data_IF_227825402321
#
_entry.id   IF_227825402321
#
_cell.length_a   1.000
_cell.length_b   1.000
_cell.length_c   1.000
_cell.angle_alpha   90.00
_cell.angle_beta   90.00
_cell.angle_gamma   90.00
#
_symmetry.space_group_name_H-M   'P 1'
#
loop_
_entity.id
_entity.type
_entity.pdbx_description
1 polymer ?
2 non-polymer ?
3 non-polymer ?
4 non-polymer ?
5 water ?
#
# COMPACT_ATOMS: atom_id res chain seq x y z
N UNK A 1 -3.14 -2.05 32.50
CA UNK A 1 -4.27 -1.15 32.37
C UNK A 1 -4.32 -0.46 31.00
N UNK A 2 -4.03 -1.21 29.95
CA UNK A 2 -4.18 -0.69 28.59
C UNK A 2 -5.25 -1.45 27.81
N UNK A 3 -6.04 -0.71 27.04
CA UNK A 3 -7.00 -1.29 26.11
C UNK A 3 -6.24 -1.51 24.80
N UNK A 4 -6.27 -2.73 24.27
CA UNK A 4 -5.49 -3.01 23.07
C UNK A 4 -6.30 -3.26 21.79
N UNK A 5 -5.88 -2.64 20.70
CA UNK A 5 -6.36 -2.98 19.37
C UNK A 5 -5.28 -3.70 18.58
N UNK A 6 -5.53 -4.96 18.27
CA UNK A 6 -4.60 -5.77 17.46
C UNK A 6 -5.16 -5.94 16.05
N UNK A 7 -4.40 -5.43 15.09
CA UNK A 7 -4.74 -5.49 13.68
C UNK A 7 -3.81 -6.50 12.98
N UNK A 8 -4.36 -7.62 12.50
CA UNK A 8 -3.54 -8.66 11.83
C UNK A 8 -3.66 -8.56 10.30
N UNK A 9 -2.52 -8.40 9.62
CA UNK A 9 -2.51 -8.15 8.17
C UNK A 9 -2.03 -9.29 7.29
N UNK A 10 -1.44 -10.33 7.87
CA UNK A 10 -1.11 -11.49 7.03
C UNK A 10 -2.37 -12.29 6.64
N UNK A 11 -2.45 -12.72 5.36
CA UNK A 11 -3.49 -13.64 4.87
C UNK A 11 -3.31 -15.06 5.41
N UNK A 12 -2.11 -15.37 5.88
CA UNK A 12 -1.84 -16.69 6.44
C UNK A 12 -2.30 -16.81 7.90
N UNK A 13 -2.63 -18.04 8.29
CA UNK A 13 -3.17 -18.28 9.62
C UNK A 13 -2.10 -18.76 10.55
N UNK A 14 -2.13 -20.07 10.87
CA UNK A 14 -1.15 -20.70 11.74
C UNK A 14 0.28 -20.55 11.21
N UNK A 15 0.41 -20.53 9.88
CA UNK A 15 1.71 -20.33 9.24
C UNK A 15 2.25 -18.89 9.24
N UNK A 16 1.44 -17.90 9.65
CA UNK A 16 1.91 -16.53 9.66
C UNK A 16 2.91 -16.29 10.80
N UNK A 17 4.12 -15.83 10.45
CA UNK A 17 5.11 -15.52 11.48
C UNK A 17 4.79 -14.19 12.18
N UNK A 18 4.33 -13.19 11.42
CA UNK A 18 4.00 -11.91 12.03
C UNK A 18 2.78 -12.03 12.97
N UNK A 19 1.79 -12.84 12.59
CA UNK A 19 0.65 -13.13 13.45
C UNK A 19 1.11 -13.91 14.68
N UNK A 20 1.92 -14.94 14.45
CA UNK A 20 2.43 -15.73 15.57
C UNK A 20 3.20 -14.88 16.59
N UNK A 21 4.01 -13.95 16.11
CA UNK A 21 4.84 -13.14 16.99
C UNK A 21 4.02 -12.10 17.76
N UNK A 22 2.98 -11.58 17.13
CA UNK A 22 2.09 -10.63 17.77
C UNK A 22 1.22 -11.29 18.85
N UNK A 23 0.83 -12.54 18.64
CA UNK A 23 0.04 -13.28 19.61
C UNK A 23 0.92 -13.63 20.82
N UNK A 24 2.21 -13.79 20.60
CA UNK A 24 3.17 -13.98 21.68
C UNK A 24 3.16 -12.76 22.59
N UNK A 25 3.33 -11.59 21.99
CA UNK A 25 3.16 -10.33 22.73
C UNK A 25 1.81 -10.24 23.44
N UNK A 26 0.71 -10.53 22.73
CA UNK A 26 -0.63 -10.35 23.28
C UNK A 26 -0.90 -11.26 24.47
N UNK A 27 -0.43 -12.51 24.40
CA UNK A 27 -0.65 -13.48 25.46
C UNK A 27 0.26 -13.21 26.66
N UNK A 28 1.46 -12.69 26.40
CA UNK A 28 2.36 -12.23 27.45
C UNK A 28 1.77 -11.00 28.15
N UNK A 29 1.24 -10.07 27.37
CA UNK A 29 0.58 -8.91 27.94
C UNK A 29 -0.60 -9.34 28.83
N UNK A 30 -1.33 -10.37 28.39
CA UNK A 30 -2.50 -10.88 29.09
C UNK A 30 -2.13 -11.52 30.44
N UNK A 31 -0.95 -12.14 30.51
CA UNK A 31 -0.48 -12.73 31.75
C UNK A 31 -0.19 -11.68 32.82
N UNK A 32 0.33 -10.54 32.38
CA UNK A 32 0.65 -9.45 33.29
C UNK A 32 -0.60 -8.64 33.62
N UNK A 33 -1.60 -8.69 32.74
CA UNK A 33 -2.80 -7.86 32.89
C UNK A 33 -4.06 -8.63 32.59
N UNK A 34 -4.45 -9.54 33.51
CA UNK A 34 -5.58 -10.46 33.31
C UNK A 34 -6.88 -9.76 32.93
N UNK A 35 -7.04 -8.50 33.32
CA UNK A 35 -8.29 -7.79 33.10
C UNK A 35 -8.27 -6.81 31.92
N UNK A 36 -7.20 -6.82 31.14
CA UNK A 36 -7.05 -5.90 30.00
C UNK A 36 -7.92 -6.33 28.82
N UNK A 37 -8.43 -5.36 28.07
CA UNK A 37 -9.26 -5.65 26.91
C UNK A 37 -8.40 -5.70 25.65
N UNK A 38 -8.50 -6.81 24.93
CA UNK A 38 -7.84 -6.93 23.63
C UNK A 38 -8.90 -7.07 22.54
N UNK A 39 -8.90 -6.11 21.61
CA UNK A 39 -9.77 -6.21 20.44
C UNK A 39 -8.94 -6.61 19.22
N UNK A 40 -9.46 -7.55 18.45
CA UNK A 40 -8.76 -8.02 17.25
C UNK A 40 -9.51 -7.61 15.98
N UNK A 41 -8.79 -7.02 15.05
CA UNK A 41 -9.36 -6.58 13.78
C UNK A 41 -8.63 -7.26 12.62
N UNK A 42 -9.31 -8.17 11.92
CA UNK A 42 -8.70 -8.91 10.82
C UNK A 42 -8.67 -8.13 9.50
N UNK A 43 -7.49 -7.88 8.93
CA UNK A 43 -7.41 -7.21 7.62
C UNK A 43 -6.62 -8.04 6.61
N UNK A 44 -6.19 -9.22 7.02
CA UNK A 44 -5.40 -10.11 6.17
C UNK A 44 -6.19 -11.26 5.58
N UNK A 45 -6.91 -11.99 6.45
CA UNK A 45 -7.66 -13.15 6.01
C UNK A 45 -9.07 -12.80 5.56
N UNK A 46 -9.47 -11.55 5.77
CA UNK A 46 -10.75 -11.08 5.25
C UNK A 46 -10.57 -9.81 4.42
N UNK A 47 -11.34 -9.68 3.33
CA UNK A 47 -11.23 -8.51 2.47
C UNK A 47 -11.61 -7.23 3.20
N UNK A 48 -10.86 -6.16 2.97
CA UNK A 48 -11.26 -4.82 3.42
C UNK A 48 -11.46 -3.95 2.20
N UNK A 49 -12.64 -3.33 2.08
CA UNK A 49 -13.00 -2.52 0.91
C UNK A 49 -12.00 -1.40 0.67
N UNK A 50 -11.67 -1.20 -0.60
CA UNK A 50 -10.84 -0.08 -1.03
C UNK A 50 -11.68 1.18 -0.93
N UNK A 51 -11.00 2.31 -0.79
CA UNK A 51 -11.64 3.60 -0.85
C UNK A 51 -12.30 3.80 -2.22
N UNK A 52 -13.57 4.20 -2.21
CA UNK A 52 -14.30 4.49 -3.45
C UNK A 52 -14.54 5.99 -3.60
N UNK A 53 -15.00 6.40 -4.76
CA UNK A 53 -15.38 7.78 -4.94
C UNK A 53 -16.53 8.16 -4.01
N UNK A 54 -17.45 7.25 -3.76
CA UNK A 54 -18.53 7.53 -2.80
C UNK A 54 -17.95 7.81 -1.39
N UNK A 55 -16.92 7.05 -1.02
CA UNK A 55 -16.20 7.31 0.22
C UNK A 55 -15.62 8.72 0.22
N UNK A 56 -14.92 9.08 -0.86
CA UNK A 56 -14.31 10.41 -0.94
C UNK A 56 -15.33 11.55 -0.76
N UNK A 57 -16.45 11.46 -1.48
CA UNK A 57 -17.52 12.45 -1.41
C UNK A 57 -18.08 12.64 -0.01
N UNK A 58 -18.17 11.55 0.76
CA UNK A 58 -18.76 11.63 2.09
C UNK A 58 -17.75 12.08 3.14
N UNK A 59 -16.54 11.53 3.08
CA UNK A 59 -15.53 11.85 4.07
C UNK A 59 -15.13 13.31 4.03
N UNK A 60 -15.19 13.91 2.84
CA UNK A 60 -14.71 15.27 2.62
C UNK A 60 -15.84 16.26 2.41
N UNK A 61 -17.06 15.85 2.76
CA UNK A 61 -18.24 16.69 2.65
C UNK A 61 -18.04 17.96 3.48
N UNK A 62 -18.21 19.14 2.84
CA UNK A 62 -18.02 20.45 3.49
C UNK A 62 -18.88 20.65 4.73
N UNK A 63 -20.10 20.10 4.71
CA UNK A 63 -21.00 20.17 5.86
C UNK A 63 -21.47 18.78 6.24
N UNK A 64 -20.70 18.11 7.11
CA UNK A 64 -20.88 16.68 7.37
C UNK A 64 -22.24 16.35 7.98
N UNK A 65 -22.85 17.28 8.71
CA UNK A 65 -24.14 16.99 9.35
C UNK A 65 -25.25 16.91 8.32
N UNK A 66 -24.94 17.26 7.08
CA UNK A 66 -25.92 17.17 5.99
C UNK A 66 -25.78 15.91 5.11
N UNK A 67 -24.84 15.03 5.43
CA UNK A 67 -24.67 13.77 4.69
C UNK A 67 -25.99 13.01 4.66
N UNK A 68 -26.39 12.57 3.48
CA UNK A 68 -27.56 11.72 3.37
C UNK A 68 -27.31 10.40 4.09
N UNK A 69 -28.37 9.65 4.33
CA UNK A 69 -28.26 8.32 4.95
C UNK A 69 -27.39 7.37 4.12
N UNK A 70 -27.53 7.44 2.80
CA UNK A 70 -26.69 6.66 1.89
C UNK A 70 -25.21 7.01 2.05
N UNK A 71 -24.90 8.31 2.14
CA UNK A 71 -23.53 8.77 2.41
C UNK A 71 -23.01 8.23 3.72
N UNK A 72 -23.85 8.20 4.75
CA UNK A 72 -23.45 7.71 6.06
C UNK A 72 -23.15 6.22 5.97
N UNK A 73 -23.97 5.49 5.21
CA UNK A 73 -23.71 4.07 4.93
C UNK A 73 -22.34 3.85 4.27
N UNK A 74 -21.93 4.77 3.39
CA UNK A 74 -20.59 4.76 2.80
C UNK A 74 -19.44 4.91 3.83
N UNK A 75 -19.71 5.62 4.93
CA UNK A 75 -18.72 5.79 5.98
C UNK A 75 -18.86 4.83 7.18
N UNK A 76 -19.88 3.97 7.16
CA UNK A 76 -20.19 3.14 8.34
C UNK A 76 -19.04 2.22 8.75
N UNK A 77 -18.45 1.50 7.81
CA UNK A 77 -17.28 0.67 8.13
C UNK A 77 -16.14 1.51 8.73
N UNK A 78 -15.85 2.63 8.10
CA UNK A 78 -14.83 3.57 8.56
C UNK A 78 -15.05 4.02 10.01
N UNK A 79 -16.28 4.46 10.32
CA UNK A 79 -16.63 4.84 11.69
C UNK A 79 -16.38 3.72 12.69
N UNK A 80 -16.71 2.49 12.31
CA UNK A 80 -16.48 1.37 13.20
C UNK A 80 -14.97 1.13 13.37
N UNK A 81 -14.22 1.26 12.28
CA UNK A 81 -12.77 1.09 12.35
C UNK A 81 -12.10 2.20 13.18
N UNK A 82 -12.57 3.43 13.00
CA UNK A 82 -12.01 4.56 13.74
C UNK A 82 -12.38 4.42 15.22
N UNK A 83 -13.61 3.98 15.49
CA UNK A 83 -14.08 3.78 16.85
C UNK A 83 -13.23 2.83 17.66
N UNK A 84 -12.80 1.71 17.03
CA UNK A 84 -11.95 0.72 17.69
C UNK A 84 -10.64 1.35 18.12
N UNK A 85 -10.14 2.26 17.29
CA UNK A 85 -8.88 2.95 17.50
C UNK A 85 -8.99 3.95 18.66
N UNK A 86 -10.06 4.72 18.66
CA UNK A 86 -10.30 5.65 19.75
C UNK A 86 -10.49 4.94 21.09
N UNK A 87 -11.04 3.72 21.05
CA UNK A 87 -11.30 2.96 22.26
C UNK A 87 -10.06 2.21 22.74
N UNK A 88 -8.93 2.42 22.07
CA UNK A 88 -7.71 1.70 22.45
C UNK A 88 -6.59 2.63 22.91
N UNK A 89 -5.66 2.09 23.69
CA UNK A 89 -4.50 2.83 24.17
C UNK A 89 -3.28 2.44 23.37
N UNK A 90 -3.20 1.14 23.06
CA UNK A 90 -2.08 0.59 22.32
C UNK A 90 -2.58 -0.11 21.07
N UNK A 91 -1.95 0.21 19.96
CA UNK A 91 -2.26 -0.41 18.67
C UNK A 91 -1.14 -1.37 18.31
N UNK A 92 -1.49 -2.63 18.07
CA UNK A 92 -0.53 -3.61 17.60
C UNK A 92 -0.89 -3.97 16.17
N UNK A 93 0.05 -3.76 15.26
CA UNK A 93 -0.13 -4.19 13.88
C UNK A 93 0.87 -5.31 13.53
N UNK A 94 0.37 -6.43 13.05
CA UNK A 94 1.25 -7.47 12.53
C UNK A 94 1.10 -7.51 11.02
N UNK A 95 2.23 -7.58 10.33
CA UNK A 95 2.23 -7.53 8.88
C UNK A 95 3.47 -8.17 8.25
N UNK A 96 3.27 -8.90 7.14
CA UNK A 96 4.36 -9.29 6.25
C UNK A 96 4.93 -8.07 5.55
N UNK A 97 6.12 -8.19 4.98
CA UNK A 97 6.51 -7.28 3.91
C UNK A 97 6.05 -7.98 2.62
N UNK A 98 5.24 -7.30 1.82
CA UNK A 98 4.86 -7.84 0.51
C UNK A 98 5.31 -6.87 -0.54
N UNK A 99 6.23 -7.30 -1.40
CA UNK A 99 6.71 -6.44 -2.48
C UNK A 99 7.15 -5.05 -1.99
N UNK A 100 7.94 -5.06 -0.92
CA UNK A 100 8.59 -3.84 -0.41
C UNK A 100 7.64 -2.95 0.34
N UNK A 101 6.39 -3.37 0.44
CA UNK A 101 5.41 -2.63 1.21
C UNK A 101 4.57 -3.58 2.08
N UNK A 102 3.35 -3.16 2.41
CA UNK A 102 2.44 -3.99 3.19
C UNK A 102 1.42 -4.63 2.25
N UNK A 103 0.75 -5.70 2.72
CA UNK A 103 -0.42 -6.26 2.02
C UNK A 103 -1.46 -5.18 1.73
N UNK A 104 -2.16 -5.31 0.61
CA UNK A 104 -3.14 -4.31 0.21
C UNK A 104 -4.26 -4.11 1.24
N UNK A 105 -4.61 -5.18 1.96
CA UNK A 105 -5.60 -5.10 3.02
C UNK A 105 -5.23 -4.11 4.14
N UNK A 106 -3.95 -4.03 4.48
CA UNK A 106 -3.52 -3.09 5.52
C UNK A 106 -3.58 -1.65 5.04
N UNK A 107 -3.15 -1.45 3.79
CA UNK A 107 -3.23 -0.17 3.13
C UNK A 107 -4.72 0.28 3.12
N UNK A 108 -5.62 -0.65 2.82
CA UNK A 108 -7.06 -0.31 2.83
C UNK A 108 -7.55 0.07 4.24
N UNK A 109 -7.08 -0.63 5.25
CA UNK A 109 -7.45 -0.27 6.61
C UNK A 109 -6.97 1.13 6.92
N UNK A 110 -5.73 1.43 6.58
CA UNK A 110 -5.19 2.78 6.77
C UNK A 110 -6.03 3.82 6.03
N UNK A 111 -6.44 3.49 4.80
CA UNK A 111 -7.25 4.43 4.01
C UNK A 111 -8.63 4.72 4.64
N UNK A 112 -9.16 3.76 5.38
CA UNK A 112 -10.43 3.93 6.09
C UNK A 112 -10.32 4.77 7.37
N UNK A 113 -9.16 4.77 8.03
CA UNK A 113 -9.07 5.40 9.35
C UNK A 113 -8.45 6.80 9.39
N UNK A 114 -7.86 7.26 8.30
CA UNK A 114 -7.42 8.64 8.19
C UNK A 114 -8.61 9.44 7.66
N UNK A 115 -9.30 10.12 8.56
CA UNK A 115 -10.60 10.71 8.27
C UNK A 115 -10.63 12.19 8.64
N UNK A 116 -10.96 13.04 7.67
CA UNK A 116 -11.02 14.48 7.90
C UNK A 116 -11.98 14.80 9.05
N UNK A 117 -11.48 15.60 9.99
CA UNK A 117 -12.30 16.04 11.10
C UNK A 117 -12.38 15.00 12.21
N UNK A 118 -11.83 13.82 11.96
CA UNK A 118 -11.95 12.73 12.93
C UNK A 118 -10.61 12.25 13.50
N UNK A 119 -9.67 11.92 12.63
CA UNK A 119 -8.33 11.54 13.06
C UNK A 119 -7.28 12.56 12.61
N UNK A 120 -7.68 13.51 11.77
CA UNK A 120 -6.84 14.66 11.44
C UNK A 120 -7.72 15.83 11.05
N UNK A 121 -7.20 17.03 11.15
CA UNK A 121 -7.92 18.23 10.73
C UNK A 121 -6.96 19.18 10.03
N UNK A 122 -7.48 20.30 9.53
CA UNK A 122 -6.64 21.30 8.87
C UNK A 122 -7.29 22.70 8.88
N UNK A 123 -6.45 23.73 8.76
CA UNK A 123 -6.94 25.08 8.52
C UNK A 123 -6.06 25.69 7.43
N UNK A 124 -6.55 26.74 6.77
CA UNK A 124 -5.74 27.43 5.76
C UNK A 124 -5.10 28.69 6.33
N UNK A 125 -3.77 28.70 6.38
CA UNK A 125 -3.04 29.91 6.76
C UNK A 125 -2.42 30.51 5.49
N UNK A 126 -2.91 31.68 5.12
CA UNK A 126 -2.48 32.33 3.87
C UNK A 126 -2.74 31.40 2.69
N UNK A 127 -3.84 30.66 2.75
CA UNK A 127 -4.27 29.81 1.66
C UNK A 127 -3.67 28.41 1.66
N UNK A 128 -2.71 28.17 2.54
CA UNK A 128 -2.03 26.88 2.60
C UNK A 128 -2.60 26.00 3.72
N UNK A 129 -3.15 24.85 3.34
CA UNK A 129 -3.68 23.93 4.33
C UNK A 129 -2.60 23.52 5.34
N UNK A 130 -2.91 23.67 6.63
CA UNK A 130 -2.03 23.23 7.71
C UNK A 130 -2.72 22.06 8.42
N UNK A 131 -2.02 20.95 8.59
CA UNK A 131 -2.64 19.75 9.13
C UNK A 131 -2.31 19.51 10.60
N UNK A 132 -3.29 19.01 11.32
CA UNK A 132 -3.17 18.77 12.75
C UNK A 132 -3.73 17.37 13.06
N UNK A 133 -2.96 16.54 13.78
CA UNK A 133 -3.41 15.19 14.17
C UNK A 133 -4.48 15.28 15.25
N UNK A 134 -5.40 14.31 15.29
CA UNK A 134 -6.47 14.33 16.28
C UNK A 134 -6.41 13.19 17.28
N UNK A 135 -5.63 12.16 16.98
CA UNK A 135 -5.36 11.13 17.98
C UNK A 135 -4.29 11.58 18.97
N UNK A 136 -4.53 11.32 20.25
CA UNK A 136 -3.61 11.70 21.30
C UNK A 136 -3.62 10.63 22.39
N UNK A 137 -2.46 10.41 23.01
CA UNK A 137 -2.32 9.39 24.04
C UNK A 137 -2.14 7.97 23.52
N UNK A 138 -2.00 7.81 22.22
CA UNK A 138 -1.84 6.47 21.66
C UNK A 138 -0.38 6.04 21.54
N UNK A 139 -0.17 4.73 21.52
CA UNK A 139 1.12 4.13 21.22
C UNK A 139 0.87 3.09 20.13
N UNK A 140 1.91 2.69 19.43
CA UNK A 140 1.77 1.63 18.44
C UNK A 140 2.98 0.67 18.47
N UNK A 141 2.69 -0.61 18.28
CA UNK A 141 3.73 -1.60 18.09
C UNK A 141 3.52 -2.26 16.73
N UNK A 142 4.52 -2.17 15.87
CA UNK A 142 4.51 -2.88 14.61
C UNK A 142 5.37 -4.15 14.65
N UNK A 143 4.72 -5.29 14.46
CA UNK A 143 5.40 -6.56 14.40
C UNK A 143 5.44 -7.03 12.93
N UNK A 144 6.63 -7.23 12.40
CA UNK A 144 6.74 -7.51 10.99
C UNK A 144 7.64 -8.71 10.70
N UNK A 145 7.32 -9.41 9.61
CA UNK A 145 8.13 -10.53 9.14
C UNK A 145 8.50 -10.31 7.66
N UNK A 146 9.74 -10.63 7.31
CA UNK A 146 10.21 -10.48 5.93
C UNK A 146 10.93 -11.75 5.46
N UNK A 147 10.75 -12.08 4.18
CA UNK A 147 11.45 -13.20 3.57
C UNK A 147 12.96 -12.97 3.43
N UNK A 148 13.34 -11.76 3.00
CA UNK A 148 14.75 -11.43 2.80
C UNK A 148 15.43 -10.75 3.99
N UNK A 149 16.65 -10.26 3.76
CA UNK A 149 17.47 -9.65 4.82
C UNK A 149 17.86 -8.23 4.45
N UNK A 150 18.25 -7.44 5.45
CA UNK A 150 18.84 -6.13 5.22
C UNK A 150 17.91 -4.94 5.08
N UNK A 151 16.61 -5.11 5.40
CA UNK A 151 15.64 -4.02 5.25
C UNK A 151 15.55 -3.09 6.47
N UNK A 152 16.23 -3.44 7.55
CA UNK A 152 16.19 -2.66 8.77
C UNK A 152 17.22 -1.53 8.76
N UNK A 153 17.25 -0.73 9.84
CA UNK A 153 18.20 0.38 9.92
C UNK A 153 19.65 -0.11 9.75
N UNK A 154 20.37 0.47 8.80
CA UNK A 154 21.74 0.07 8.54
C UNK A 154 21.88 -1.09 7.57
N UNK A 155 20.76 -1.70 7.21
CA UNK A 155 20.78 -2.83 6.31
C UNK A 155 21.10 -2.42 4.88
N UNK A 156 21.67 -3.35 4.13
CA UNK A 156 22.03 -3.11 2.72
C UNK A 156 20.82 -2.73 1.85
N UNK A 157 19.63 -3.20 2.21
CA UNK A 157 18.43 -2.90 1.44
C UNK A 157 17.48 -1.93 2.15
N UNK A 158 17.99 -1.19 3.11
CA UNK A 158 17.18 -0.27 3.89
C UNK A 158 16.35 0.68 3.02
N UNK A 159 16.92 1.13 1.91
CA UNK A 159 16.23 2.08 1.04
C UNK A 159 15.06 1.46 0.28
N UNK A 160 14.98 0.13 0.25
CA UNK A 160 13.85 -0.56 -0.40
C UNK A 160 12.69 -0.82 0.56
N UNK A 161 12.87 -0.45 1.83
CA UNK A 161 11.81 -0.70 2.82
C UNK A 161 10.75 0.39 2.83
N UNK A 162 9.60 0.10 2.23
CA UNK A 162 8.45 1.02 2.23
C UNK A 162 7.29 0.40 2.98
N UNK A 163 7.60 -0.45 3.93
CA UNK A 163 6.55 -1.08 4.72
C UNK A 163 6.43 -0.35 6.05
N UNK A 164 7.25 -0.70 7.02
CA UNK A 164 7.16 -0.07 8.35
C UNK A 164 7.54 1.42 8.39
N UNK A 165 8.56 1.83 7.61
CA UNK A 165 8.82 3.28 7.49
C UNK A 165 7.60 4.05 6.97
N UNK A 166 6.85 3.47 6.04
CA UNK A 166 5.65 4.12 5.54
C UNK A 166 4.52 4.09 6.59
N UNK A 167 4.40 2.99 7.33
CA UNK A 167 3.45 2.92 8.43
C UNK A 167 3.68 4.01 9.46
N UNK A 168 4.96 4.22 9.84
CA UNK A 168 5.35 5.25 10.80
C UNK A 168 4.81 6.62 10.42
N UNK A 169 5.00 6.93 9.14
CA UNK A 169 4.65 8.22 8.58
C UNK A 169 3.15 8.44 8.56
N UNK A 170 2.40 7.38 8.24
CA UNK A 170 0.95 7.48 8.15
C UNK A 170 0.34 7.59 9.55
N UNK A 171 0.84 6.77 10.47
CA UNK A 171 0.36 6.83 11.86
C UNK A 171 0.69 8.17 12.53
N UNK A 172 1.86 8.73 12.21
CA UNK A 172 2.30 9.98 12.80
C UNK A 172 1.40 11.11 12.35
N UNK A 173 0.95 11.04 11.10
CA UNK A 173 0.08 12.05 10.53
C UNK A 173 -1.22 12.18 11.33
N UNK A 174 -1.71 11.08 11.88
CA UNK A 174 -2.93 11.13 12.68
C UNK A 174 -2.65 11.21 14.17
N UNK A 175 -1.39 11.21 14.55
CA UNK A 175 -0.99 11.57 15.89
C UNK A 175 -0.31 10.50 16.72
N UNK A 176 -0.10 9.33 16.14
CA UNK A 176 0.62 8.26 16.85
C UNK A 176 2.12 8.36 16.58
N UNK A 177 2.82 9.06 17.48
CA UNK A 177 4.25 9.35 17.34
C UNK A 177 5.13 8.35 18.08
N UNK A 178 4.58 7.69 19.09
CA UNK A 178 5.33 6.67 19.81
C UNK A 178 5.12 5.32 19.15
N UNK A 179 6.08 4.92 18.34
CA UNK A 179 5.95 3.71 17.55
C UNK A 179 7.20 2.85 17.65
N UNK A 180 6.99 1.58 17.95
CA UNK A 180 8.07 0.60 18.05
C UNK A 180 7.93 -0.47 16.99
N UNK A 181 9.04 -0.82 16.37
CA UNK A 181 9.03 -1.87 15.35
C UNK A 181 9.88 -3.08 15.76
N UNK A 182 9.27 -4.26 15.69
CA UNK A 182 10.00 -5.49 15.92
C UNK A 182 9.95 -6.27 14.60
N UNK A 183 11.10 -6.71 14.12
CA UNK A 183 11.18 -7.38 12.81
C UNK A 183 11.92 -8.72 12.83
N UNK A 184 11.35 -9.71 12.15
CA UNK A 184 12.05 -10.96 11.88
C UNK A 184 12.37 -11.05 10.38
N UNK A 185 13.62 -11.38 10.07
CA UNK A 185 14.10 -11.41 8.69
C UNK A 185 14.62 -12.79 8.34
N UNK A 186 14.67 -13.07 7.04
CA UNK A 186 15.19 -14.32 6.53
C UNK A 186 14.17 -15.44 6.46
N UNK A 187 12.88 -15.11 6.45
CA UNK A 187 11.83 -16.13 6.49
C UNK A 187 11.88 -17.07 5.28
N UNK A 188 12.26 -16.54 4.13
CA UNK A 188 12.26 -17.35 2.89
C UNK A 188 13.45 -18.30 2.85
N UNK A 189 14.48 -17.99 3.62
CA UNK A 189 15.68 -18.83 3.65
C UNK A 189 15.72 -19.73 4.88
N UNK A 190 14.82 -19.49 5.84
CA UNK A 190 14.78 -20.27 7.07
C UNK A 190 16.15 -20.66 7.63
N UNK A 193 19.25 -19.31 12.00
CA UNK A 193 19.42 -17.98 11.40
C UNK A 193 18.10 -17.18 11.42
N UNK A 194 17.10 -17.68 10.68
CA UNK A 194 15.75 -17.14 10.82
C UNK A 194 15.20 -17.50 12.20
N UNK A 195 15.61 -18.66 12.70
CA UNK A 195 15.27 -19.07 14.06
C UNK A 195 15.87 -18.12 15.10
N UNK A 196 17.09 -17.67 14.86
CA UNK A 196 17.73 -16.68 15.73
C UNK A 196 16.91 -15.39 15.68
N UNK A 197 16.54 -14.99 14.48
CA UNK A 197 15.83 -13.75 14.25
C UNK A 197 14.48 -13.75 14.96
N UNK A 198 13.77 -14.87 14.89
CA UNK A 198 12.49 -15.03 15.57
C UNK A 198 12.63 -15.12 17.09
N UNK A 199 13.69 -15.79 17.56
CA UNK A 199 13.93 -15.87 18.99
C UNK A 199 14.20 -14.49 19.57
N UNK A 200 15.04 -13.72 18.88
CA UNK A 200 15.33 -12.35 19.28
C UNK A 200 14.07 -11.48 19.28
N UNK A 201 13.20 -11.68 18.30
CA UNK A 201 11.96 -10.91 18.20
C UNK A 201 11.02 -11.24 19.38
N UNK A 202 10.94 -12.53 19.71
CA UNK A 202 10.17 -12.99 20.85
C UNK A 202 10.67 -12.42 22.18
N UNK A 203 11.97 -12.50 22.43
CA UNK A 203 12.55 -11.92 23.65
C UNK A 203 12.26 -10.43 23.75
N UNK A 204 12.38 -9.72 22.63
CA UNK A 204 12.08 -8.30 22.57
C UNK A 204 10.62 -8.01 22.95
N UNK A 205 9.69 -8.77 22.37
CA UNK A 205 8.26 -8.58 22.59
C UNK A 205 7.83 -8.96 24.01
N UNK A 206 8.44 -10.00 24.57
CA UNK A 206 8.18 -10.36 25.96
C UNK A 206 8.61 -9.25 26.91
N UNK A 207 9.75 -8.62 26.65
CA UNK A 207 10.21 -7.50 27.47
C UNK A 207 9.28 -6.27 27.34
N UNK A 208 8.83 -6.00 26.12
CA UNK A 208 7.89 -4.91 25.90
C UNK A 208 6.54 -5.17 26.59
N UNK A 209 6.09 -6.43 26.59
CA UNK A 209 4.82 -6.79 27.24
C UNK A 209 4.87 -6.57 28.74
N UNK A 210 6.01 -6.88 29.35
CA UNK A 210 6.17 -6.76 30.80
C UNK A 210 6.16 -5.30 31.26
N UNK A 211 6.75 -4.44 30.45
CA UNK A 211 6.90 -3.04 30.83
C UNK A 211 5.75 -2.17 30.35
N UNK A 212 4.90 -2.71 29.47
CA UNK A 212 3.76 -1.96 28.96
C UNK A 212 2.67 -1.80 30.01
N UNK B 2 4.41 1.40 -30.52
CA UNK B 2 4.55 0.71 -29.25
C UNK B 2 3.18 0.23 -28.74
N UNK B 3 3.17 -0.89 -28.05
CA UNK B 3 1.96 -1.39 -27.41
C UNK B 3 1.92 -0.83 -25.99
N UNK B 4 0.78 -0.29 -25.60
CA UNK B 4 0.66 0.37 -24.30
C UNK B 4 -0.32 -0.32 -23.37
N UNK B 5 0.14 -0.62 -22.17
CA UNK B 5 -0.76 -1.02 -21.09
C UNK B 5 -0.96 0.17 -20.13
N UNK B 6 -2.21 0.61 -20.01
CA UNK B 6 -2.56 1.74 -19.17
C UNK B 6 -3.30 1.30 -17.90
N UNK B 7 -2.65 1.44 -16.75
CA UNK B 7 -3.24 1.07 -15.48
C UNK B 7 -3.76 2.31 -14.72
N UNK B 8 -5.07 2.38 -14.53
CA UNK B 8 -5.67 3.51 -13.81
C UNK B 8 -6.01 3.20 -12.34
N UNK B 9 -5.48 4.01 -11.40
CA UNK B 9 -5.59 3.68 -9.96
C UNK B 9 -6.55 4.56 -9.13
N UNK B 10 -7.01 5.68 -9.68
CA UNK B 10 -7.95 6.50 -8.93
C UNK B 10 -9.37 5.90 -8.98
N UNK B 11 -10.04 5.85 -7.83
CA UNK B 11 -11.46 5.45 -7.75
C UNK B 11 -12.37 6.46 -8.44
N UNK B 12 -11.84 7.64 -8.73
CA UNK B 12 -12.64 8.69 -9.33
C UNK B 12 -12.66 8.55 -10.84
N UNK B 13 -13.75 9.03 -11.46
CA UNK B 13 -13.90 8.98 -12.90
C UNK B 13 -13.53 10.30 -13.54
N UNK B 14 -14.54 11.05 -13.98
CA UNK B 14 -14.31 12.36 -14.59
C UNK B 14 -13.54 13.30 -13.67
N UNK B 15 -13.79 13.20 -12.37
CA UNK B 15 -13.17 14.13 -11.42
C UNK B 15 -11.69 13.83 -11.15
N UNK B 16 -11.18 12.67 -11.60
CA UNK B 16 -9.79 12.31 -11.31
C UNK B 16 -8.78 13.11 -12.14
N UNK B 17 -7.83 13.74 -11.46
CA UNK B 17 -6.75 14.46 -12.13
C UNK B 17 -5.72 13.52 -12.74
N UNK B 18 -5.36 12.46 -12.03
CA UNK B 18 -4.33 11.56 -12.56
C UNK B 18 -4.84 10.75 -13.73
N UNK B 19 -6.11 10.34 -13.68
CA UNK B 19 -6.73 9.70 -14.82
C UNK B 19 -6.81 10.66 -16.02
N UNK B 20 -7.26 11.89 -15.78
CA UNK B 20 -7.41 12.85 -16.86
C UNK B 20 -6.08 13.16 -17.56
N UNK B 21 -5.04 13.39 -16.77
CA UNK B 21 -3.70 13.63 -17.32
C UNK B 21 -3.14 12.45 -18.11
N UNK B 22 -3.35 11.23 -17.60
CA UNK B 22 -2.88 10.04 -18.30
C UNK B 22 -3.61 9.92 -19.63
N UNK B 23 -4.89 10.30 -19.66
CA UNK B 23 -5.68 10.24 -20.87
C UNK B 23 -5.25 11.31 -21.88
N UNK B 24 -4.79 12.46 -21.40
CA UNK B 24 -4.20 13.49 -22.25
C UNK B 24 -2.97 12.94 -22.99
N UNK B 25 -2.07 12.31 -22.25
CA UNK B 25 -0.90 11.65 -22.82
C UNK B 25 -1.27 10.57 -23.83
N UNK B 26 -2.18 9.69 -23.45
CA UNK B 26 -2.60 8.59 -24.30
C UNK B 26 -3.22 9.06 -25.62
N UNK B 27 -4.02 10.12 -25.57
CA UNK B 27 -4.62 10.62 -26.79
C UNK B 27 -3.53 11.25 -27.69
N UNK B 28 -2.57 11.94 -27.07
CA UNK B 28 -1.51 12.57 -27.86
C UNK B 28 -0.53 11.55 -28.43
N UNK B 29 -0.28 10.48 -27.68
CA UNK B 29 0.58 9.42 -28.18
C UNK B 29 -0.07 8.71 -29.37
N UNK B 30 -1.39 8.58 -29.33
CA UNK B 30 -2.12 7.95 -30.41
C UNK B 30 -2.06 8.80 -31.70
N UNK B 31 -2.09 10.12 -31.58
CA UNK B 31 -2.00 10.95 -32.79
C UNK B 31 -0.64 10.81 -33.46
N UNK B 32 0.42 10.78 -32.67
CA UNK B 32 1.78 10.62 -33.16
C UNK B 32 2.11 9.19 -33.62
N UNK B 33 1.32 8.21 -33.19
CA UNK B 33 1.54 6.83 -33.58
C UNK B 33 0.21 6.14 -33.80
N UNK B 34 -0.42 6.42 -34.95
CA UNK B 34 -1.80 6.03 -35.27
C UNK B 34 -2.07 4.53 -35.18
N UNK B 35 -1.00 3.73 -35.20
CA UNK B 35 -1.13 2.28 -35.18
C UNK B 35 -0.91 1.66 -33.80
N UNK B 36 -0.78 2.51 -32.78
CA UNK B 36 -0.57 2.06 -31.41
C UNK B 36 -1.79 1.33 -30.86
N UNK B 37 -1.55 0.33 -30.03
CA UNK B 37 -2.62 -0.37 -29.36
C UNK B 37 -2.57 0.00 -27.89
N UNK B 38 -3.73 0.30 -27.31
CA UNK B 38 -3.78 0.60 -25.90
C UNK B 38 -4.67 -0.38 -25.16
N UNK B 39 -4.10 -1.06 -24.17
CA UNK B 39 -4.89 -1.90 -23.28
C UNK B 39 -5.10 -1.14 -21.96
N UNK B 40 -6.34 -1.10 -21.49
CA UNK B 40 -6.62 -0.43 -20.22
C UNK B 40 -6.93 -1.45 -19.14
N UNK B 41 -6.24 -1.32 -18.01
CA UNK B 41 -6.49 -2.16 -16.86
C UNK B 41 -6.94 -1.27 -15.69
N UNK B 42 -8.22 -1.38 -15.31
CA UNK B 42 -8.77 -0.57 -14.23
C UNK B 42 -8.52 -1.20 -12.85
N UNK B 43 -7.81 -0.48 -11.98
CA UNK B 43 -7.58 -0.96 -10.62
C UNK B 43 -8.07 -0.01 -9.54
N UNK B 44 -8.73 1.08 -9.96
CA UNK B 44 -9.24 2.08 -9.05
C UNK B 44 -10.75 2.04 -8.89
N UNK B 45 -11.46 1.96 -10.01
CA UNK B 45 -12.93 2.00 -9.95
C UNK B 45 -13.56 0.61 -9.79
N UNK B 46 -12.77 -0.44 -9.96
CA UNK B 46 -13.24 -1.80 -9.67
C UNK B 46 -12.29 -2.49 -8.69
N UNK B 47 -12.84 -3.36 -7.83
CA UNK B 47 -12.00 -4.04 -6.84
C UNK B 47 -10.99 -4.94 -7.50
N UNK B 48 -9.83 -5.05 -6.89
CA UNK B 48 -8.87 -6.06 -7.28
C UNK B 48 -8.58 -6.88 -6.04
N UNK B 49 -8.76 -8.20 -6.11
CA UNK B 49 -8.56 -9.07 -4.94
C UNK B 49 -7.16 -8.94 -4.33
N UNK B 50 -7.12 -8.99 -3.00
CA UNK B 50 -5.86 -9.12 -2.28
C UNK B 50 -5.27 -10.51 -2.47
N UNK B 51 -3.97 -10.62 -2.24
CA UNK B 51 -3.30 -11.91 -2.18
C UNK B 51 -3.88 -12.68 -0.99
N UNK B 52 -4.20 -13.95 -1.21
CA UNK B 52 -4.70 -14.83 -0.16
C UNK B 52 -3.67 -15.92 0.14
N UNK B 53 -3.95 -16.78 1.11
CA UNK B 53 -3.06 -17.89 1.37
C UNK B 53 -3.08 -18.90 0.24
N UNK B 54 -4.25 -19.10 -0.38
CA UNK B 54 -4.34 -19.96 -1.55
C UNK B 54 -3.39 -19.45 -2.66
N UNK B 55 -3.36 -18.14 -2.83
CA UNK B 55 -2.49 -17.54 -3.83
C UNK B 55 -1.02 -17.79 -3.52
N UNK B 56 -0.65 -17.62 -2.25
CA UNK B 56 0.75 -17.84 -1.85
C UNK B 56 1.17 -19.31 -2.12
N UNK B 57 0.29 -20.24 -1.79
CA UNK B 57 0.57 -21.66 -1.97
C UNK B 57 0.76 -22.00 -3.44
N UNK B 58 -0.05 -21.37 -4.29
CA UNK B 58 0.02 -21.64 -5.72
C UNK B 58 1.24 -20.97 -6.37
N UNK B 59 1.51 -19.73 -5.99
CA UNK B 59 2.48 -18.92 -6.72
C UNK B 59 3.90 -19.39 -6.40
N UNK B 60 4.08 -19.78 -5.14
CA UNK B 60 5.35 -20.32 -4.69
C UNK B 60 5.41 -21.84 -4.69
N UNK B 61 4.48 -22.49 -5.39
CA UNK B 61 4.56 -23.95 -5.58
C UNK B 61 5.96 -24.35 -6.07
N UNK B 62 6.61 -25.29 -5.37
CA UNK B 62 7.97 -25.77 -5.73
C UNK B 62 8.00 -26.49 -7.07
N UNK B 63 6.87 -27.03 -7.50
CA UNK B 63 6.81 -27.73 -8.78
C UNK B 63 5.59 -27.30 -9.63
N UNK B 64 5.66 -26.10 -10.21
CA UNK B 64 4.53 -25.44 -10.89
C UNK B 64 3.80 -26.35 -11.88
N UNK B 65 4.53 -27.20 -12.59
CA UNK B 65 3.94 -28.08 -13.61
C UNK B 65 2.93 -29.06 -12.99
N UNK B 66 2.97 -29.21 -11.67
CA UNK B 66 2.05 -30.10 -10.96
C UNK B 66 0.91 -29.38 -10.23
N UNK B 67 0.76 -28.06 -10.40
CA UNK B 67 -0.37 -27.34 -9.78
C UNK B 67 -1.68 -27.99 -10.21
N UNK B 68 -2.56 -28.19 -9.24
CA UNK B 68 -3.90 -28.69 -9.52
C UNK B 68 -4.72 -27.59 -10.21
N UNK B 69 -5.83 -28.00 -10.82
CA UNK B 69 -6.75 -27.07 -11.46
C UNK B 69 -7.23 -25.98 -10.50
N UNK B 70 -7.41 -26.33 -9.22
CA UNK B 70 -7.89 -25.37 -8.23
C UNK B 70 -6.81 -24.31 -7.98
N UNK B 71 -5.56 -24.75 -7.83
CA UNK B 71 -4.45 -23.82 -7.71
C UNK B 71 -4.31 -22.90 -8.91
N UNK B 72 -4.43 -23.46 -10.12
CA UNK B 72 -4.37 -22.65 -11.34
C UNK B 72 -5.48 -21.60 -11.34
N UNK B 73 -6.66 -21.97 -10.82
CA UNK B 73 -7.78 -21.05 -10.75
C UNK B 73 -7.47 -19.87 -9.80
N UNK B 74 -6.75 -20.17 -8.71
CA UNK B 74 -6.28 -19.16 -7.76
C UNK B 74 -5.31 -18.17 -8.43
N UNK B 75 -4.66 -18.61 -9.50
CA UNK B 75 -3.72 -17.77 -10.25
C UNK B 75 -4.26 -17.23 -11.59
N UNK B 76 -5.52 -17.49 -11.93
CA UNK B 76 -6.02 -17.12 -13.27
C UNK B 76 -5.97 -15.62 -13.49
N UNK B 77 -6.50 -14.85 -12.54
CA UNK B 77 -6.40 -13.39 -12.64
C UNK B 77 -4.93 -12.97 -12.77
N UNK B 78 -4.07 -13.55 -11.95
CA UNK B 78 -2.66 -13.18 -11.95
C UNK B 78 -2.05 -13.39 -13.33
N UNK B 79 -2.29 -14.57 -13.91
CA UNK B 79 -1.81 -14.91 -15.26
C UNK B 79 -2.33 -13.91 -16.30
N UNK B 80 -3.59 -13.52 -16.19
CA UNK B 80 -4.13 -12.56 -17.12
C UNK B 80 -3.45 -11.21 -16.94
N UNK B 81 -3.27 -10.78 -15.69
CA UNK B 81 -2.62 -9.49 -15.45
C UNK B 81 -1.18 -9.46 -15.97
N UNK B 82 -0.44 -10.53 -15.67
CA UNK B 82 0.94 -10.63 -16.11
C UNK B 82 1.02 -10.66 -17.64
N UNK B 83 0.08 -11.37 -18.27
CA UNK B 83 0.06 -11.47 -19.72
C UNK B 83 -0.03 -10.11 -20.37
N UNK B 84 -0.82 -9.23 -19.78
CA UNK B 84 -1.05 -7.89 -20.32
C UNK B 84 0.26 -7.13 -20.30
N UNK B 85 1.05 -7.38 -19.26
CA UNK B 85 2.33 -6.72 -19.06
C UNK B 85 3.36 -7.22 -20.04
N UNK B 86 3.35 -8.53 -20.30
CA UNK B 86 4.28 -9.11 -21.27
C UNK B 86 4.02 -8.64 -22.70
N UNK B 87 2.74 -8.40 -23.01
CA UNK B 87 2.33 -7.98 -24.35
C UNK B 87 2.44 -6.47 -24.60
N UNK B 88 3.13 -5.77 -23.69
CA UNK B 88 3.21 -4.33 -23.80
C UNK B 88 4.66 -3.87 -23.81
N UNK B 89 4.91 -2.68 -24.36
CA UNK B 89 6.24 -2.07 -24.41
C UNK B 89 6.34 -0.91 -23.42
N UNK B 90 5.28 -0.12 -23.36
CA UNK B 90 5.17 1.01 -22.45
C UNK B 90 4.04 0.78 -21.45
N UNK B 91 4.38 0.86 -20.16
CA UNK B 91 3.40 0.77 -19.10
C UNK B 91 3.12 2.16 -18.56
N UNK B 92 1.87 2.60 -18.62
CA UNK B 92 1.45 3.88 -18.04
C UNK B 92 0.57 3.65 -16.83
N UNK B 93 1.01 4.16 -15.68
CA UNK B 93 0.28 4.04 -14.43
C UNK B 93 -0.14 5.42 -13.96
N UNK B 94 -1.44 5.61 -13.75
CA UNK B 94 -1.93 6.86 -13.18
C UNK B 94 -2.45 6.57 -11.79
N UNK B 95 -2.08 7.42 -10.83
CA UNK B 95 -2.43 7.16 -9.45
C UNK B 95 -2.41 8.42 -8.61
N UNK B 96 -3.37 8.54 -7.68
CA UNK B 96 -3.30 9.51 -6.59
C UNK B 96 -2.21 9.14 -5.58
N UNK B 97 -1.80 10.07 -4.75
CA UNK B 97 -1.13 9.70 -3.52
C UNK B 97 -2.25 9.63 -2.50
N UNK B 98 -2.38 8.47 -1.86
CA UNK B 98 -3.32 8.29 -0.76
C UNK B 98 -2.52 7.95 0.47
N UNK B 99 -2.61 8.81 1.48
CA UNK B 99 -1.91 8.57 2.74
C UNK B 99 -0.43 8.19 2.55
N UNK B 100 0.25 9.01 1.74
CA UNK B 100 1.70 8.92 1.52
C UNK B 100 2.14 7.70 0.71
N UNK B 101 1.16 6.98 0.15
CA UNK B 101 1.44 5.83 -0.71
C UNK B 101 0.41 5.80 -1.85
N UNK B 102 0.14 4.62 -2.40
CA UNK B 102 -0.88 4.49 -3.46
C UNK B 102 -2.19 3.89 -2.92
N UNK B 103 -3.31 4.07 -3.64
CA UNK B 103 -4.57 3.43 -3.28
C UNK B 103 -4.37 1.93 -3.14
N UNK B 104 -5.17 1.26 -2.31
CA UNK B 104 -4.97 -0.16 -2.06
C UNK B 104 -5.10 -1.06 -3.30
N UNK B 105 -5.93 -0.64 -4.25
CA UNK B 105 -6.12 -1.36 -5.50
C UNK B 105 -4.84 -1.52 -6.31
N UNK B 106 -4.04 -0.46 -6.36
CA UNK B 106 -2.80 -0.48 -7.11
C UNK B 106 -1.78 -1.39 -6.41
N UNK B 107 -1.75 -1.34 -5.08
CA UNK B 107 -0.92 -2.26 -4.31
C UNK B 107 -1.31 -3.71 -4.60
N UNK B 108 -2.62 -3.96 -4.68
CA UNK B 108 -3.12 -5.29 -5.02
C UNK B 108 -2.69 -5.72 -6.42
N UNK B 109 -2.71 -4.79 -7.38
CA UNK B 109 -2.27 -5.08 -8.74
C UNK B 109 -0.80 -5.50 -8.77
N UNK B 110 0.04 -4.72 -8.11
CA UNK B 110 1.45 -5.08 -7.98
C UNK B 110 1.59 -6.48 -7.35
N UNK B 111 0.81 -6.76 -6.31
CA UNK B 111 0.92 -8.05 -5.61
C UNK B 111 0.57 -9.24 -6.51
N UNK B 112 -0.28 -9.00 -7.50
CA UNK B 112 -0.65 -10.02 -8.47
C UNK B 112 0.38 -10.25 -9.57
N UNK B 113 1.12 -9.21 -9.97
CA UNK B 113 2.04 -9.36 -11.11
C UNK B 113 3.52 -9.66 -10.78
N UNK B 114 3.93 -9.53 -9.52
CA UNK B 114 5.27 -9.97 -9.14
C UNK B 114 5.20 -11.46 -8.85
N UNK B 115 5.68 -12.28 -9.79
CA UNK B 115 5.44 -13.72 -9.74
C UNK B 115 6.70 -14.55 -9.92
N UNK B 116 7.02 -15.36 -8.93
CA UNK B 116 8.19 -16.25 -8.98
C UNK B 116 8.17 -17.11 -10.24
N UNK B 117 9.29 -17.15 -10.95
CA UNK B 117 9.39 -17.91 -12.19
C UNK B 117 8.84 -17.22 -13.42
N UNK B 118 8.17 -16.08 -13.24
CA UNK B 118 7.49 -15.43 -14.34
C UNK B 118 8.00 -14.01 -14.60
N UNK B 119 7.95 -13.15 -13.60
CA UNK B 119 8.49 -11.80 -13.73
C UNK B 119 9.77 -11.61 -12.93
N UNK B 120 10.08 -12.56 -12.06
CA UNK B 120 11.40 -12.61 -11.42
C UNK B 120 11.74 -14.05 -11.08
N UNK B 121 13.02 -14.31 -10.87
CA UNK B 121 13.50 -15.64 -10.58
C UNK B 121 14.44 -15.57 -9.38
N UNK B 122 14.79 -16.72 -8.83
CA UNK B 122 15.83 -16.79 -7.82
C UNK B 122 16.92 -17.74 -8.30
N UNK B 123 18.17 -17.38 -8.05
CA UNK B 123 19.30 -18.28 -8.32
C UNK B 123 19.72 -19.01 -7.05
N UNK B 130 19.80 -15.10 -4.64
CA UNK B 130 19.91 -13.95 -5.53
C UNK B 130 18.72 -13.83 -6.49
N UNK B 131 18.09 -12.66 -6.50
CA UNK B 131 16.90 -12.43 -7.32
C UNK B 131 17.24 -11.72 -8.63
N UNK B 132 16.53 -12.11 -9.68
CA UNK B 132 16.82 -11.66 -11.03
C UNK B 132 15.52 -11.23 -11.74
N UNK B 133 15.52 -10.04 -12.36
CA UNK B 133 14.32 -9.59 -13.09
C UNK B 133 14.11 -10.45 -14.34
N UNK B 134 12.87 -10.70 -14.72
CA UNK B 134 12.60 -11.45 -15.97
C UNK B 134 11.90 -10.62 -17.04
N UNK B 135 11.47 -9.41 -16.72
CA UNK B 135 10.96 -8.51 -17.75
C UNK B 135 12.08 -7.68 -18.33
N UNK B 136 12.07 -7.50 -19.65
CA UNK B 136 13.05 -6.63 -20.28
C UNK B 136 12.47 -5.91 -21.49
N UNK B 137 13.07 -4.77 -21.81
CA UNK B 137 12.65 -3.98 -22.96
C UNK B 137 11.45 -3.09 -22.69
N UNK B 138 11.08 -2.96 -21.41
CA UNK B 138 9.91 -2.17 -21.03
C UNK B 138 10.28 -0.79 -20.48
N UNK B 139 9.36 0.15 -20.64
CA UNK B 139 9.47 1.47 -20.05
C UNK B 139 8.23 1.71 -19.23
N UNK B 140 8.29 2.68 -18.31
CA UNK B 140 7.11 3.06 -17.58
C UNK B 140 7.02 4.57 -17.44
N UNK B 141 5.79 5.06 -17.51
CA UNK B 141 5.47 6.41 -17.19
C UNK B 141 4.47 6.36 -16.03
N UNK B 142 4.83 6.99 -14.92
CA UNK B 142 3.92 7.11 -13.79
C UNK B 142 3.39 8.53 -13.75
N UNK B 143 2.07 8.63 -13.73
CA UNK B 143 1.42 9.93 -13.67
C UNK B 143 0.69 10.00 -12.34
N UNK B 144 1.09 10.93 -11.50
CA UNK B 144 0.54 10.99 -10.15
C UNK B 144 0.05 12.39 -9.79
N UNK B 145 -1.05 12.42 -9.06
CA UNK B 145 -1.62 13.66 -8.55
C UNK B 145 -1.59 13.60 -7.03
N UNK B 146 -1.32 14.73 -6.38
CA UNK B 146 -1.30 14.80 -4.92
C UNK B 146 -2.00 16.06 -4.42
N UNK B 147 -2.67 15.98 -3.28
CA UNK B 147 -3.30 17.14 -2.68
C UNK B 147 -2.33 18.20 -2.16
N UNK B 148 -1.20 17.76 -1.61
CA UNK B 148 -0.22 18.66 -1.00
C UNK B 148 0.98 19.02 -1.85
N UNK B 149 2.01 19.54 -1.21
CA UNK B 149 3.20 20.03 -1.92
C UNK B 149 4.45 19.44 -1.32
N UNK B 150 5.51 19.38 -2.13
CA UNK B 150 6.85 19.09 -1.65
C UNK B 150 7.25 17.64 -1.49
N UNK B 151 6.56 16.76 -2.23
CA UNK B 151 6.81 15.33 -2.14
C UNK B 151 7.77 14.84 -3.23
N UNK B 152 8.15 15.75 -4.14
CA UNK B 152 9.04 15.38 -5.23
C UNK B 152 10.50 15.56 -4.86
N UNK B 153 11.40 15.28 -5.82
CA UNK B 153 12.85 15.42 -5.61
C UNK B 153 13.23 16.80 -5.11
N UNK B 154 13.91 16.86 -3.97
CA UNK B 154 14.32 18.12 -3.41
C UNK B 154 13.26 18.82 -2.58
N UNK B 155 12.11 18.16 -2.40
CA UNK B 155 11.02 18.74 -1.63
C UNK B 155 11.17 18.55 -0.14
N UNK B 156 10.64 19.48 0.64
CA UNK B 156 10.72 19.39 2.10
C UNK B 156 9.99 18.18 2.67
N UNK B 157 9.15 17.54 1.87
CA UNK B 157 8.41 16.35 2.32
C UNK B 157 8.79 15.11 1.53
N UNK B 158 9.92 15.18 0.83
CA UNK B 158 10.35 14.09 -0.03
C UNK B 158 10.45 12.74 0.69
N UNK B 159 10.83 12.76 1.97
CA UNK B 159 11.03 11.52 2.71
C UNK B 159 9.70 10.90 3.15
N UNK B 160 8.61 11.65 2.99
CA UNK B 160 7.27 11.13 3.25
C UNK B 160 6.67 10.43 2.02
N UNK B 161 7.29 10.60 0.86
CA UNK B 161 6.74 10.03 -0.37
C UNK B 161 7.02 8.53 -0.52
N UNK B 162 5.99 7.72 -0.26
CA UNK B 162 6.09 6.29 -0.47
C UNK B 162 5.17 5.81 -1.59
N UNK B 163 4.80 6.72 -2.50
CA UNK B 163 3.98 6.33 -3.63
C UNK B 163 4.85 5.93 -4.81
N UNK B 164 5.23 6.91 -5.63
CA UNK B 164 6.01 6.63 -6.83
C UNK B 164 7.42 6.07 -6.55
N UNK B 165 8.10 6.56 -5.49
CA UNK B 165 9.39 5.94 -5.15
C UNK B 165 9.24 4.45 -4.81
N UNK B 166 8.16 4.05 -4.14
CA UNK B 166 7.92 2.63 -3.92
C UNK B 166 7.61 1.91 -5.25
N UNK B 167 6.85 2.57 -6.12
CA UNK B 167 6.57 1.98 -7.43
C UNK B 167 7.85 1.65 -8.19
N UNK B 168 8.80 2.59 -8.20
CA UNK B 168 10.10 2.36 -8.84
C UNK B 168 10.78 1.11 -8.30
N UNK B 169 10.70 0.91 -6.98
CA UNK B 169 11.37 -0.21 -6.35
C UNK B 169 10.73 -1.52 -6.80
N UNK B 170 9.41 -1.56 -6.78
CA UNK B 170 8.68 -2.75 -7.20
C UNK B 170 8.84 -3.01 -8.70
N UNK B 171 8.73 -1.96 -9.51
CA UNK B 171 8.91 -2.11 -10.95
C UNK B 171 10.35 -2.52 -11.26
N UNK B 172 11.30 -1.95 -10.52
CA UNK B 172 12.70 -2.25 -10.73
C UNK B 172 13.05 -3.70 -10.44
N UNK B 173 12.43 -4.25 -9.41
CA UNK B 173 12.64 -5.65 -9.03
C UNK B 173 12.30 -6.63 -10.15
N UNK B 174 11.24 -6.33 -10.91
CA UNK B 174 10.85 -7.24 -11.98
C UNK B 174 11.45 -6.84 -13.33
N UNK B 175 12.23 -5.78 -13.34
CA UNK B 175 13.04 -5.44 -14.50
C UNK B 175 12.65 -4.20 -15.28
N UNK B 176 11.64 -3.47 -14.80
CA UNK B 176 11.33 -2.19 -15.42
C UNK B 176 12.16 -1.08 -14.76
N UNK B 177 13.25 -0.73 -15.43
CA UNK B 177 14.25 0.22 -14.93
C UNK B 177 14.01 1.64 -15.46
N UNK B 178 13.49 1.71 -16.67
CA UNK B 178 13.28 3.00 -17.34
C UNK B 178 11.92 3.59 -16.97
N UNK B 179 11.93 4.45 -15.97
CA UNK B 179 10.70 4.97 -15.41
C UNK B 179 10.71 6.48 -15.32
N UNK B 180 9.66 7.10 -15.82
CA UNK B 180 9.51 8.55 -15.72
C UNK B 180 8.30 8.90 -14.86
N UNK B 181 8.49 9.86 -13.95
CA UNK B 181 7.41 10.30 -13.06
C UNK B 181 7.03 11.74 -13.40
N UNK B 182 5.75 11.96 -13.64
CA UNK B 182 5.24 13.30 -13.84
C UNK B 182 4.21 13.50 -12.77
N UNK B 183 4.39 14.54 -11.93
CA UNK B 183 3.53 14.75 -10.77
C UNK B 183 2.79 16.10 -10.78
N UNK B 184 1.50 16.07 -10.48
CA UNK B 184 0.73 17.28 -10.21
C UNK B 184 0.47 17.43 -8.70
N UNK B 185 0.95 18.53 -8.13
CA UNK B 185 0.78 18.77 -6.70
C UNK B 185 -0.19 19.94 -6.46
N UNK B 186 -0.62 20.09 -5.21
CA UNK B 186 -1.51 21.18 -4.85
C UNK B 186 -2.95 21.01 -5.31
N UNK B 187 -3.43 19.77 -5.36
CA UNK B 187 -4.81 19.48 -5.78
C UNK B 187 -5.83 19.86 -4.70
N UNK B 188 -5.46 19.67 -3.43
CA UNK B 188 -6.35 19.99 -2.30
C UNK B 188 -6.35 21.48 -2.00
N UNK B 189 -5.38 22.19 -2.56
CA UNK B 189 -5.28 23.64 -2.39
C UNK B 189 -5.37 24.36 -3.73
N UNK B 197 0.79 23.94 -12.33
CA UNK B 197 1.37 22.63 -12.00
C UNK B 197 0.73 21.48 -12.80
N UNK B 198 -0.60 21.53 -12.95
CA UNK B 198 -1.30 20.63 -13.86
C UNK B 198 -1.05 21.08 -15.29
N UNK B 199 -0.92 22.41 -15.47
CA UNK B 199 -0.62 22.96 -16.78
C UNK B 199 0.78 22.52 -17.19
N UNK B 200 1.72 22.63 -16.26
CA UNK B 200 3.06 22.15 -16.50
C UNK B 200 3.10 20.64 -16.77
N UNK B 201 2.44 19.86 -15.92
CA UNK B 201 2.45 18.41 -16.07
C UNK B 201 1.84 18.03 -17.41
N UNK B 202 0.74 18.68 -17.74
CA UNK B 202 0.05 18.45 -19.00
C UNK B 202 0.99 18.71 -20.16
N UNK B 203 1.55 19.92 -20.19
CA UNK B 203 2.52 20.30 -21.21
C UNK B 203 3.70 19.34 -21.28
N UNK B 204 4.13 18.85 -20.12
CA UNK B 204 5.23 17.89 -20.06
C UNK B 204 4.78 16.56 -20.70
N UNK B 205 3.55 16.14 -20.40
CA UNK B 205 3.01 14.90 -20.98
C UNK B 205 2.89 14.97 -22.52
N UNK B 206 2.43 16.12 -23.02
CA UNK B 206 2.33 16.31 -24.48
C UNK B 206 3.70 16.20 -25.13
N UNK B 207 4.69 16.85 -24.54
CA UNK B 207 6.05 16.80 -25.06
C UNK B 207 6.54 15.36 -25.12
N UNK B 208 6.38 14.64 -24.01
CA UNK B 208 6.72 13.22 -23.93
C UNK B 208 6.04 12.35 -24.98
N UNK B 209 4.75 12.58 -25.22
CA UNK B 209 3.98 11.81 -26.21
C UNK B 209 4.52 11.97 -27.64
N UNK B 210 5.05 13.15 -27.95
CA UNK B 210 5.56 13.47 -29.28
C UNK B 210 6.95 12.90 -29.59
N UNK B 211 7.41 11.95 -28.79
CA UNK B 211 8.76 11.40 -28.98
C UNK B 211 8.93 9.95 -28.52
N UNK B 212 7.87 9.37 -27.95
CA UNK B 212 7.94 7.99 -27.47
C UNK B 212 7.46 7.00 -28.53
X LIG C 1 9.90 -10.75 1.60
X LIG C 1 10.79 -9.70 1.50
X LIG C 1 11.83 -9.67 2.17
X LIG C 1 10.53 -8.66 0.64
X LIG C 1 9.38 -8.66 -0.13
X LIG C 1 9.16 -7.70 -0.89
X LIG C 1 8.49 -9.72 -0.05
X LIG C 1 7.33 -9.72 -0.83
X LIG C 1 6.44 -10.78 -0.72
X LIG C 1 5.27 -10.78 -1.50
X LIG C 1 4.38 -11.84 -1.39
X LIG C 1 3.12 -11.81 -2.24
X LIG C 1 4.63 -12.89 -0.52
X LIG C 1 3.66 -14.04 -0.40
X LIG C 1 5.80 -12.89 0.26
X LIG C 1 6.70 -11.83 0.16
X LIG C 1 7.86 -11.82 0.92
X LIG C 1 8.75 -10.77 0.84
X LIG C 1 8.13 -12.96 1.88
X LIG C 1 7.32 -12.64 3.14
X LIG C 1 7.57 -11.33 3.60
X LIG C 1 7.59 -13.60 4.28
X LIG C 1 7.28 -14.92 3.84
X LIG C 1 6.75 -13.22 5.50
X LIG C 1 7.18 -13.94 6.63
X LIG C 1 5.25 -13.50 5.31
X LIG C 1 4.55 -13.02 6.44
X LIG C 1 3.72 -14.02 7.39
X LIG C 1 4.64 -15.14 7.83
X LIG C 1 2.56 -14.61 6.60
X LIG C 1 3.19 -13.26 8.60
X LIG D 1 5.01 1.80 22.66
X LIG D 1 5.60 2.10 21.41
X LIG D 1 5.30 0.35 23.06
X LIG D 1 4.58 -0.55 22.26
X LIG D 1 4.94 0.11 24.53
X LIG D 1 4.72 -1.27 24.72
X LIG E 1 -2.00 15.54 2.87
X LIG E 1 -1.76 14.25 3.70
X LIG E 1 -2.83 13.40 4.01
X LIG E 1 -4.19 13.66 3.44
X LIG E 1 -4.40 14.86 2.52
X LIG E 1 -3.31 15.71 2.20
X LIG E 1 1.98 18.05 3.82
X LIG E 1 -5.75 15.14 1.96
X LIG E 1 4.04 18.18 7.07
X LIG E 1 5.50 17.25 8.95
X LIG E 1 7.24 15.45 9.80
X LIG E 1 6.21 15.89 8.76
X LIG E 1 1.13 16.84 4.04
X LIG E 1 1.27 16.10 5.26
X LIG E 1 2.18 16.50 6.24
X LIG E 1 3.04 17.73 6.01
X LIG E 1 2.92 18.46 4.84
X LIG E 1 0.18 16.38 3.03
X LIG E 1 -1.17 16.70 3.08
X LIG E 1 4.18 17.43 8.33
X LIG E 1 -5.25 12.80 3.73
X LIG E 1 -5.94 16.21 1.10
X LIG E 1 -6.78 14.28 2.25
X LIG E 1 8.00 14.30 9.58
X LIG E 1 4.82 19.32 6.84
X LIG E 1 7.42 16.18 10.97
X LIG F 1 12.21 -10.40 -1.66
X LIG F 1 11.99 -8.97 -2.22
X LIG F 1 10.86 -8.66 -2.99
X LIG F 1 9.85 -9.73 -3.28
X LIG F 1 10.05 -11.15 -2.76
X LIG F 1 11.20 -11.47 -1.96
X LIG F 1 16.61 -8.89 -0.81
X LIG F 1 9.04 -12.17 -3.06
X LIG F 1 18.46 -6.83 -3.52
X LIG F 1 18.96 -5.07 -5.29
X LIG F 1 20.33 -2.97 -4.47
X LIG F 1 19.07 -3.84 -4.38
X LIG F 1 15.24 -8.97 -1.38
X LIG F 1 14.97 -8.34 -2.62
X LIG F 1 15.97 -7.65 -3.32
X LIG F 1 17.38 -7.58 -2.75
X LIG F 1 17.65 -8.19 -1.53
X LIG F 1 14.15 -9.67 -0.66
X LIG F 1 13.50 -10.78 -1.16
X LIG F 1 18.14 -6.20 -4.80
X LIG F 1 8.71 -9.43 -4.04
X LIG F 1 9.21 -13.46 -2.61
X LIG F 1 7.94 -11.83 -3.83
X LIG F 1 20.56 -1.97 -3.52
X LIG F 1 19.77 -6.74 -3.02
X LIG F 1 21.24 -3.18 -5.49
X LIG G 1 -2.75 14.22 -0.99
X LIG G 1 -1.44 14.32 -0.56
X LIG G 1 -0.72 15.22 -0.96
X LIG G 1 -0.94 13.42 0.35
X LIG G 1 -1.73 12.40 0.83
X LIG G 1 -1.26 11.60 1.63
X LIG G 1 -3.05 12.28 0.39
X LIG G 1 -3.85 11.25 0.86
X LIG G 1 -5.14 11.15 0.42
X LIG G 1 -5.96 10.12 0.90
X LIG G 1 -7.26 9.99 0.44
X LIG G 1 -8.10 8.87 0.97
X LIG G 1 -7.78 10.91 -0.48
X LIG G 1 -9.18 10.82 -0.98
X LIG G 1 -6.97 11.95 -0.94
X LIG G 1 -5.65 12.06 -0.50
X LIG G 1 -4.85 13.09 -0.96
X LIG G 1 -3.55 13.20 -0.53
X LIG G 1 -5.38 14.06 -1.97
X LIG G 1 -5.28 13.40 -3.36
X LIG G 1 -3.98 12.89 -3.57
X LIG G 1 -5.64 14.34 -4.50
X LIG G 1 -7.01 14.69 -4.41
X LIG G 1 -5.40 13.65 -5.84
X LIG G 1 -5.57 14.58 -6.89
X LIG G 1 -6.42 12.54 -6.03
X LIG G 1 -6.14 11.90 -7.25
X LIG G 1 -7.23 11.89 -8.43
X LIG G 1 -7.62 13.31 -8.74
X LIG G 1 -8.47 11.16 -7.96
X LIG G 1 -6.60 11.27 -9.64
X LIG H 1 -11.18 -8.65 -12.25
X LIG H 1 -10.96 -7.49 -11.50
X LIG H 1 -11.32 -9.81 -11.28
X LIG H 1 -11.99 -9.37 -10.16
X LIG H 1 -12.03 -11.00 -11.91
X LIG H 1 -12.57 -11.78 -10.87
X LIG I 1 -9.61 -3.99 -3.36
X LIG I 1 -9.37 -3.29 -4.56
X LIG I 1 -8.29 -4.29 -2.64
X LIG I 1 -7.32 -3.32 -2.97
X LIG I 1 -8.51 -4.28 -1.13
X LIG I 1 -7.36 -4.84 -0.52
#
# INVERSE_FOLDING_TARGET
MSRILAVHASPRGERSQSRRLAEVFLAAYREAHPQARVARREVGRVPLPAVTEAFVAAAFHPQPEQRSLAMQADLALSDQLVGELFDSDLLVISTPMYNFSVPSGLKAWIDQIVRLGVTFDFVLDNGVAQYRPLLRGKRALIVTSRGGHGFGPGGENQAMNHADPWLRTALGFIGIDEVTVVAAEGEESGGRSFEDSCDEAEQRLLALARSA
MSRILAVHASPRGERSQSRRLAEVFLAAYREAHPQARVARREVGRVPLPAVTEAFVAAAFHPQPEQRSLAMQADLALSDQLVGELFDSDLLVISTPMYNFSVPSGLKAWIDQIVRLGVTFDFVLDNGVAQYRPLLRGKRALIVTSRGGHGFGPGGENQAMNHADPWLRTALGFIGIDEVTVVAAEGEESGGRSFEDSCDEAEQRLLALARSA
FMN N1 C2 O2 N3 C4 O4 C4A N5 C5A C6 C7 C7M C8 C8M C9 C9A N10 C10 C1' C2' O2' C3' O3' C4' O4' C5' O5' P O1P O2P O3P
GOL C1 O1 C2 O2 C3 O3
BLQ CAA CAB CAC CAD CAE CAF CAG CAH CAI CAJ CAK CAL CAM CAN CAO CAP CAQ NAR NAS NAT OAU OAV OAW OAX OAY OAZ
BLQ CAA CAB CAC CAD CAE CAF CAG CAH CAI CAJ CAK CAL CAM CAN CAO CAP CAQ NAR NAS NAT OAU OAV OAW OAX OAY OAZ
FMN N1 C2 O2 N3 C4 O4 C4A N5 C5A C6 C7 C7M C8 C8M C9 C9A N10 C10 C1' C2' O2' C3' O3' C4' O4' C5' O5' P O1P O2P O3P
GOL C1 O1 C2 O2 C3 O3
GOL C1 O1 C2 O2 C3 O3
#
